data_IF_194716841399
#
_entry.id   IF_194716841399
#
_cell.length_a   1.000
_cell.length_b   1.000
_cell.length_c   1.000
_cell.angle_alpha   90.00
_cell.angle_beta   90.00
_cell.angle_gamma   90.00
#
_symmetry.space_group_name_H-M   'P 1'
#
loop_
_entity.id
_entity.type
_entity.pdbx_description
1 polymer ?
#
# COMPACT_ATOMS: atom_id res chain seq x y z
N UNK A 1 -27.30 0.14 -23.17
CA UNK A 1 -26.05 -0.04 -23.37
C UNK A 1 -25.33 -0.33 -21.38
N UNK A 2 -25.32 -1.50 -21.44
CA UNK A 2 -24.74 -1.89 -20.21
C UNK A 2 -23.10 -1.19 -19.74
N UNK A 3 -23.54 0.11 -19.54
CA UNK A 3 -22.13 0.79 -18.98
C UNK A 3 -21.74 0.45 -17.88
N UNK A 4 -20.52 1.12 -17.98
CA UNK A 4 -19.02 0.39 -16.51
C UNK A 4 -19.76 1.64 -15.53
N UNK A 5 -20.26 1.32 -14.38
CA UNK A 5 -20.34 1.94 -13.39
C UNK A 5 -19.63 2.17 -12.55
N UNK A 6 -18.92 3.31 -12.51
CA UNK A 6 -17.67 3.42 -11.47
C UNK A 6 -18.01 3.85 -9.74
N UNK A 7 -18.16 3.40 -8.76
CA UNK A 7 -18.45 3.65 -7.30
C UNK A 7 -16.84 4.70 -7.02
N UNK A 8 -17.00 5.96 -6.78
CA UNK A 8 -15.91 6.33 -6.66
C UNK A 8 -15.53 6.21 -5.11
N UNK A 9 -16.92 6.31 -3.98
CA UNK A 9 -17.17 5.88 -2.94
C UNK A 9 -15.85 4.77 -2.54
N UNK A 10 -16.54 3.83 -3.05
CA UNK A 10 -15.88 2.39 -3.09
C UNK A 10 -14.83 2.35 -3.47
N UNK A 11 -13.91 3.34 -4.70
CA UNK A 11 -12.43 3.12 -5.03
C UNK A 11 -12.20 3.91 -3.60
N UNK A 12 -12.29 4.84 -3.00
CA UNK A 12 -11.69 5.70 -1.81
C UNK A 12 -11.78 4.52 -0.56
N UNK A 13 -12.67 4.08 -0.15
CA UNK A 13 -12.54 2.98 0.91
C UNK A 13 -11.63 2.04 0.69
N UNK A 14 -11.80 1.41 -0.12
CA UNK A 14 -10.89 0.55 -1.02
C UNK A 14 -9.50 0.99 -0.66
N UNK A 15 -9.22 2.09 -1.40
CA UNK A 15 -7.67 2.78 -1.30
C UNK A 15 -7.35 3.02 0.23
N UNK A 16 -8.05 3.29 0.86
CA UNK A 16 -8.23 3.85 2.58
C UNK A 16 -7.84 2.29 3.27
N UNK A 17 -8.22 1.19 3.06
CA UNK A 17 -8.50 0.13 3.82
C UNK A 17 -7.12 -0.14 3.36
N UNK A 18 -6.73 -0.48 1.75
CA UNK A 18 -5.24 -1.22 1.29
C UNK A 18 -3.72 -0.39 2.06
N UNK A 19 -3.94 0.67 2.57
CA UNK A 19 -3.26 1.86 2.86
C UNK A 19 -3.33 1.70 4.72
N UNK A 20 -4.21 1.76 5.21
CA UNK A 20 -4.61 1.23 7.09
C UNK A 20 -3.68 -0.33 7.00
N UNK A 21 -4.09 -1.04 5.63
CA UNK A 21 -2.91 -2.61 5.84
C UNK A 21 -1.87 -2.13 5.84
N UNK A 22 -1.52 -1.19 4.52
CA UNK A 22 0.02 -1.79 4.54
C UNK A 22 0.91 -0.86 5.59
N UNK A 23 0.02 0.16 6.19
CA UNK A 23 0.84 0.83 7.53
C UNK A 23 0.58 -0.08 8.63
N UNK A 24 -0.06 -0.79 8.88
CA UNK A 24 0.26 -1.73 9.68
C UNK A 24 0.93 -2.90 9.66
N UNK A 25 1.02 -3.70 8.65
CA UNK A 25 1.87 -4.76 8.16
C UNK A 25 3.70 -4.06 8.57
N UNK A 26 3.81 -2.79 8.22
CA UNK A 26 4.69 -1.96 7.97
C UNK A 26 5.12 -1.71 9.94
N UNK A 27 4.24 -1.62 10.57
CA UNK A 27 4.73 -1.14 11.73
C UNK A 27 4.62 -2.86 13.04
N UNK A 28 4.39 -3.71 12.61
CA UNK A 28 4.24 -5.36 12.70
C UNK A 28 5.64 -5.83 12.20
N UNK A 29 5.91 -5.11 10.63
CA UNK A 29 7.19 -6.29 10.58
C UNK A 29 8.49 -4.86 11.26
N UNK A 30 8.55 -3.82 11.21
CA UNK A 30 9.05 -3.32 12.69
C UNK A 30 9.27 -4.27 13.81
N UNK A 31 8.04 -4.30 14.03
CA UNK A 31 8.07 -4.72 15.63
C UNK A 31 8.82 -6.19 15.49
N UNK A 32 8.05 -6.85 14.60
CA UNK A 32 9.13 -8.48 14.68
C UNK A 32 10.39 -7.87 14.26
N UNK A 33 11.36 -7.10 13.83
CA UNK A 33 12.93 -6.96 13.43
C UNK A 33 13.40 -6.63 14.77
N UNK A 34 12.20 -5.70 15.63
CA UNK A 34 13.09 -5.61 16.88
C UNK A 34 12.76 -6.52 18.10
N UNK A 35 12.30 -7.43 17.76
CA UNK A 35 12.02 -8.84 18.73
C UNK A 35 13.10 -9.49 18.00
N UNK A 36 13.32 -10.11 17.09
CA UNK A 36 14.55 -10.70 16.18
C UNK A 36 15.75 -10.55 16.27
N UNK A 37 16.25 -8.53 16.69
CA UNK A 37 17.21 -8.25 17.27
C UNK A 37 17.81 -8.37 18.87
N UNK A 38 16.47 -8.81 19.61
CA UNK A 38 17.05 -9.81 20.80
C UNK A 38 17.91 -10.77 21.03
N UNK A 39 17.73 -11.81 20.13
CA UNK A 39 18.59 -12.86 19.94
C UNK A 39 19.85 -13.11 18.93
N UNK A 40 20.07 -11.64 18.87
CA UNK A 40 21.44 -11.57 18.69
C UNK A 40 22.94 -11.98 19.35
N UNK A 41 23.59 -12.70 18.63
CA UNK A 41 24.76 -13.57 18.98
C UNK A 41 24.24 -14.74 19.61
N UNK A 42 22.73 -15.32 19.57
CA UNK A 42 22.20 -16.45 19.73
C UNK A 42 23.21 -17.87 19.18
N UNK A 43 23.95 -17.49 18.33
CA UNK A 43 24.82 -18.67 17.62
C UNK A 43 26.01 -19.22 17.94
N UNK A 44 26.00 -18.12 19.20
CA UNK A 44 27.84 -18.30 19.58
C UNK A 44 28.73 -17.66 18.65
N UNK A 45 30.02 -16.83 19.14
CA UNK A 45 30.82 -16.29 18.68
C UNK A 45 31.92 -17.64 18.42
N UNK A 46 31.25 -18.76 18.27
CA UNK A 46 32.59 -19.61 18.00
C UNK A 46 32.20 -20.07 16.04
N UNK A 47 33.37 -20.89 15.88
CA UNK A 47 33.52 -21.33 14.17
C UNK A 47 31.93 -21.56 13.71
N UNK A 48 31.30 -22.41 14.71
CA UNK A 48 29.82 -23.18 14.12
C UNK A 48 28.84 -21.35 14.08
N UNK A 49 28.86 -20.90 15.31
CA UNK A 49 28.03 -19.50 15.38
C UNK A 49 28.23 -18.54 14.04
N UNK A 50 29.55 -18.61 13.92
CA UNK A 50 29.91 -17.78 12.44
C UNK A 50 29.30 -18.35 11.19
N UNK A 51 29.43 -19.53 11.15
CA UNK A 51 28.97 -20.49 9.84
C UNK A 51 27.46 -20.24 9.50
N UNK A 52 26.33 -19.60 10.77
CA UNK A 52 24.90 -19.75 10.81
C UNK A 52 24.78 -18.00 11.41
N UNK A 53 25.17 -17.85 11.66
CA UNK A 53 24.92 -15.89 11.91
C UNK A 53 25.34 -15.14 10.99
N UNK A 54 26.40 -15.39 9.92
CA UNK A 54 26.48 -14.79 8.92
C UNK A 54 25.40 -14.92 7.85
N UNK A 55 25.03 -16.26 6.98
CA UNK A 55 24.37 -16.08 6.42
C UNK A 55 22.82 -16.14 6.87
N UNK A 56 22.81 -16.30 8.59
CA UNK A 56 21.37 -15.71 9.13
C UNK A 56 20.75 -14.02 8.54
N UNK A 57 21.94 -13.58 8.85
CA UNK A 57 21.89 -11.81 8.82
C UNK A 57 21.42 -11.75 7.18
N UNK A 58 22.13 -12.12 6.82
CA UNK A 58 21.92 -11.39 5.01
C UNK A 58 20.82 -12.17 4.72
N UNK A 59 20.07 -13.08 4.82
CA UNK A 59 19.17 -13.85 4.55
C UNK A 59 18.12 -13.03 5.30
N UNK A 60 18.10 -12.68 6.24
CA UNK A 60 16.91 -12.00 7.51
C UNK A 60 16.90 -10.39 6.55
N UNK A 61 18.25 -9.70 6.42
CA UNK A 61 18.04 -8.29 5.89
C UNK A 61 17.20 -8.01 4.43
N UNK A 62 17.58 -9.35 3.37
CA UNK A 62 17.06 -9.20 2.30
C UNK A 62 15.66 -9.52 2.45
N UNK A 63 15.13 -10.57 3.36
CA UNK A 63 13.37 -10.90 3.57
C UNK A 63 12.95 -9.25 3.97
N UNK A 64 14.01 -8.81 5.06
CA UNK A 64 13.14 -7.39 5.43
C UNK A 64 12.79 -6.49 4.38
N UNK A 65 14.10 -5.89 3.55
CA UNK A 65 13.43 -5.21 2.62
C UNK A 65 12.64 -5.65 1.48
N UNK A 66 12.30 -6.62 1.33
CA UNK A 66 11.45 -7.33 0.38
C UNK A 66 10.16 -7.46 0.58
N UNK A 67 10.19 -7.32 1.96
CA UNK A 67 8.74 -6.88 3.14
C UNK A 67 8.15 -5.27 2.72
N UNK A 68 9.22 -4.32 3.10
CA UNK A 68 9.24 -3.42 3.29
C UNK A 68 8.43 -2.75 1.75
N UNK A 69 9.51 -3.20 0.57
CA UNK A 69 9.31 -3.07 -1.05
C UNK A 69 7.25 -3.24 -1.06
N UNK A 70 7.07 -4.99 -0.58
CA UNK A 70 5.74 -4.96 -0.74
C UNK A 70 4.89 -3.77 0.23
N UNK A 71 5.12 -3.41 1.22
CA UNK A 71 4.40 -2.49 1.98
C UNK A 71 4.19 -1.42 1.44
N UNK A 72 5.32 -1.06 0.93
CA UNK A 72 5.49 0.50 -0.08
C UNK A 72 4.66 0.54 -1.26
N UNK A 73 4.69 -0.79 -2.26
CA UNK A 73 3.84 -1.01 -3.20
C UNK A 73 2.17 -1.17 -2.61
N UNK A 74 2.24 -1.27 -1.54
CA UNK A 74 0.08 -1.20 -1.35
C UNK A 74 0.02 0.07 -1.07
N UNK A 75 0.96 0.31 -0.22
CA UNK A 75 0.07 1.99 -0.03
C UNK A 75 0.15 2.68 -1.29
N UNK A 76 1.20 2.66 -2.16
CA UNK A 76 1.23 3.06 -4.00
C UNK A 76 -0.03 2.97 -4.06
N UNK A 77 -0.63 1.54 -4.45
CA UNK A 77 -1.79 1.24 -5.16
C UNK A 77 -3.19 1.74 -3.73
N UNK A 78 -2.89 1.93 -2.87
CA UNK A 78 -3.99 2.25 -1.80
C UNK A 78 -3.89 3.83 -2.51
N UNK A 79 -3.26 4.41 -2.54
CA UNK A 79 -3.49 6.10 -3.07
C UNK A 79 -3.72 6.13 -4.27
N UNK A 80 -3.28 5.32 -5.42
CA UNK A 80 -3.70 5.27 -6.78
C UNK A 80 -5.63 4.96 -6.59
N UNK A 81 -5.51 4.20 -6.17
CA UNK A 81 -7.37 4.38 -6.21
C UNK A 81 -7.89 5.02 -5.58
N UNK A 82 -7.07 6.35 -4.65
CA UNK A 82 -7.83 8.19 -3.76
C UNK A 82 -7.79 8.66 -5.50
N UNK A 83 -6.86 8.67 -6.31
CA UNK A 83 -6.71 9.60 -7.41
C UNK A 83 -7.35 9.62 -8.26
N UNK A 84 -7.64 8.17 -8.70
CA UNK A 84 -8.78 7.20 -9.51
C UNK A 84 -10.03 7.75 -9.43
N UNK A 85 -10.78 7.55 -7.95
CA UNK A 85 -11.64 8.33 -7.42
C UNK A 85 -11.97 9.74 -7.38
N UNK A 86 -11.23 10.24 -7.11
CA UNK A 86 -11.10 11.84 -7.22
C UNK A 86 -11.32 12.36 -9.16
N UNK A 87 -10.40 11.61 -10.08
CA UNK A 87 -10.58 12.05 -11.32
C UNK A 87 -12.23 11.42 -11.85
N UNK A 88 -12.76 10.54 -11.06
CA UNK A 88 -13.94 9.68 -12.00
C UNK A 88 -15.19 11.15 -11.53
N UNK A 89 -15.45 11.43 -9.97
CA UNK A 89 -15.66 12.34 -9.87
C UNK A 89 -15.69 13.84 -10.39
N UNK A 90 -14.61 14.61 -11.00
CA UNK A 90 -14.69 15.61 -11.74
C UNK A 90 -14.75 15.60 -12.91
N UNK A 91 -14.72 14.20 -13.28
CA UNK A 91 -15.45 13.91 -14.75
C UNK A 91 -16.75 14.34 -14.52
N UNK A 92 -17.61 13.47 -13.73
CA UNK A 92 -18.95 13.20 -13.92
C UNK A 92 -19.84 14.56 -13.28
N UNK A 93 -18.75 15.23 -12.45
CA UNK A 93 -19.17 17.08 -12.25
C UNK A 93 -19.42 17.97 -13.84
N UNK A 94 -18.24 17.73 -14.14
CA UNK A 94 -17.84 18.02 -15.74
C UNK A 94 -18.47 17.99 -16.32
N UNK A 95 -19.14 16.63 -16.91
CA UNK A 95 -20.32 16.44 -17.48
C UNK A 95 -21.85 16.63 -17.45
N UNK A 96 -22.16 16.62 -16.27
CA UNK A 96 -23.18 17.17 -15.33
C UNK A 96 -23.63 18.83 -15.70
N UNK A 97 -22.19 19.49 -15.46
CA UNK A 97 -22.17 21.61 -15.13
C UNK A 97 -22.21 21.40 -16.82
N UNK A 98 -21.64 20.85 -17.60
CA UNK A 98 -21.40 20.89 -19.33
C UNK A 98 -23.42 20.48 -19.82
N UNK A 99 -24.00 19.49 -19.70
CA UNK A 99 -25.22 19.44 -19.66
C UNK A 99 -26.46 20.46 -19.20
N UNK A 100 -26.04 21.06 -17.85
CA UNK A 100 -26.71 22.15 -16.93
C UNK A 100 -26.43 23.40 -17.54
N UNK A 101 -25.59 23.93 -18.65
CA UNK A 101 -25.39 24.92 -19.44
C UNK A 101 -25.79 24.88 -20.42
N UNK A 102 -25.85 23.66 -21.10
CA UNK A 102 -26.84 23.32 -22.27
C UNK A 102 -27.84 23.56 -22.69
N UNK A 103 -28.58 22.84 -21.32
CA UNK A 103 -29.87 23.10 -21.19
C UNK A 103 -30.36 24.35 -20.83
N UNK A 104 -29.65 25.04 -20.08
CA UNK A 104 -29.79 26.52 -20.24
C UNK A 104 -29.97 27.53 -21.20
N UNK A 105 -29.11 26.85 -22.62
CA UNK A 105 -28.84 27.82 -23.20
C UNK A 105 -30.31 27.93 -24.41
N UNK A 106 -30.55 26.11 -24.31
CA UNK A 106 -32.07 26.01 -25.11
C UNK A 106 -33.20 26.03 -24.36
N UNK A 107 -33.33 26.39 -23.51
CA UNK A 107 -34.54 26.49 -22.82
C UNK A 107 -34.49 28.09 -22.45
#
# INVERSE_FOLDING_TARGET
MTGFEINPESLRDGGATIGDTARSFGDRLQAFRAELASYDGAWGDDAIGALIGAPYQAVSEWAFDCYRAAADELLSAGTDLGVMADGYEGADESASGLFQNLHRQLG
#
